data_IF_789474884587
#
_entry.id   IF_789474884587
#
_cell.length_a   1.000
_cell.length_b   1.000
_cell.length_c   1.000
_cell.angle_alpha   90.00
_cell.angle_beta   90.00
_cell.angle_gamma   90.00
#
_symmetry.space_group_name_H-M   'P 1'
#
loop_
_entity.id
_entity.type
_entity.pdbx_description
1 polymer ?
#
# COMPACT_ATOMS: atom_id res chain seq x y z
N UNK A 1 -1.53 -8.38 0.19
CA UNK A 1 -1.69 -7.43 -0.71
C UNK A 1 -1.77 -7.88 -2.54
N UNK A 2 -2.92 -8.62 -3.02
CA UNK A 2 -2.69 -9.51 -4.44
C UNK A 2 -3.85 -8.76 -4.98
N UNK A 3 -4.64 -7.60 -4.90
CA UNK A 3 -5.19 -7.00 -5.82
C UNK A 3 -5.16 -5.80 -6.20
N UNK A 4 -4.09 -5.95 -7.29
CA UNK A 4 -3.22 -4.71 -8.18
C UNK A 4 -4.47 -4.46 -9.14
N UNK A 5 -5.39 -5.56 -9.43
CA UNK A 5 -6.83 -5.40 -10.12
C UNK A 5 -7.78 -4.42 -9.63
N UNK A 6 -7.30 -4.23 -8.18
CA UNK A 6 -8.40 -3.71 -7.54
C UNK A 6 -9.17 -1.97 -8.64
N UNK A 7 -10.24 -1.64 -8.51
CA UNK A 7 -11.30 -0.81 -8.90
C UNK A 7 -11.46 0.31 -7.58
N UNK A 8 -10.62 0.03 -6.70
CA UNK A 8 -11.23 0.90 -5.18
C UNK A 8 -10.69 1.94 -5.50
N UNK A 9 -11.37 3.27 -5.36
CA UNK A 9 -10.95 4.55 -5.03
C UNK A 9 -10.38 4.83 -3.86
N UNK A 10 -9.61 5.51 -4.37
CA UNK A 10 -8.61 6.69 -3.44
C UNK A 10 -8.99 7.85 -3.36
N UNK A 11 -9.91 8.35 -3.60
CA UNK A 11 -10.32 9.94 -3.66
C UNK A 11 -10.78 10.51 -2.19
N UNK A 12 -10.13 9.68 -1.26
CA UNK A 12 -10.29 9.87 0.34
C UNK A 12 -8.82 10.87 0.54
N UNK A 13 -7.55 10.47 -0.31
CA UNK A 13 -6.38 11.05 -0.17
C UNK A 13 -6.39 12.19 -0.85
N UNK A 14 -6.43 13.25 -0.10
CA UNK A 14 -6.27 14.74 -1.07
C UNK A 14 -4.91 14.64 -2.27
N UNK A 15 -5.60 15.12 -3.30
CA UNK A 15 -5.32 15.32 -4.62
C UNK A 15 -4.61 13.49 -5.07
N UNK A 16 -5.27 12.85 -4.79
CA UNK A 16 -5.87 11.48 -6.07
C UNK A 16 -7.32 11.60 -6.23
N UNK A 17 -7.40 11.34 -7.75
CA UNK A 17 -9.12 11.46 -8.16
C UNK A 17 -8.71 10.13 -9.42
N UNK A 18 -8.74 9.01 -8.44
CA UNK A 18 -8.93 7.23 -9.17
C UNK A 18 -9.04 6.13 -8.30
N UNK A 19 -9.05 4.65 -8.76
CA UNK A 19 -9.24 4.16 -8.47
C UNK A 19 -7.34 3.65 -8.61
N UNK A 20 -6.67 2.54 -7.71
CA UNK A 20 -5.74 2.25 -7.79
C UNK A 20 -5.08 1.48 -8.97
N UNK A 21 -5.56 0.88 -9.56
CA UNK A 21 -5.66 0.15 -10.90
C UNK A 21 -6.01 1.22 -11.90
N UNK A 22 -6.79 1.93 -12.22
CA UNK A 22 -6.86 3.12 -13.00
C UNK A 22 -4.96 3.98 -12.91
N UNK A 23 -4.86 4.22 -11.72
CA UNK A 23 -3.57 4.82 -11.90
C UNK A 23 -2.62 4.54 -12.01
N UNK A 24 -2.42 2.69 -11.82
CA UNK A 24 -1.23 1.84 -12.05
C UNK A 24 -1.00 2.05 -13.44
N UNK A 25 -1.73 2.27 -14.80
CA UNK A 25 -1.63 2.52 -15.64
C UNK A 25 -0.84 3.70 -16.21
N UNK A 26 -0.27 4.99 -15.29
CA UNK A 26 0.27 5.91 -15.60
C UNK A 26 0.73 6.80 -17.14
N UNK A 27 1.81 5.26 -17.61
CA UNK A 27 1.70 5.79 -19.12
C UNK A 27 3.23 6.74 -19.35
N UNK A 28 3.92 6.86 -17.69
CA UNK A 28 4.69 8.14 -17.30
C UNK A 28 4.30 9.84 -17.73
N UNK A 29 2.88 9.40 -17.37
CA UNK A 29 2.57 10.76 -17.29
C UNK A 29 2.52 11.42 -15.59
N UNK A 30 2.88 12.27 -15.51
CA UNK A 30 3.45 12.87 -14.31
C UNK A 30 2.42 13.14 -13.22
N UNK A 31 1.19 13.47 -13.89
CA UNK A 31 0.22 13.76 -12.94
C UNK A 31 -0.49 11.61 -11.89
N UNK A 32 -0.39 11.14 -12.98
CA UNK A 32 -0.76 9.58 -12.97
C UNK A 32 0.34 9.28 -11.54
N UNK A 33 1.50 9.50 -11.86
CA UNK A 33 2.62 9.16 -10.83
C UNK A 33 2.86 9.85 -9.57
N UNK A 34 2.29 10.83 -9.24
CA UNK A 34 1.91 11.56 -8.36
C UNK A 34 1.22 11.19 -7.68
N UNK A 35 0.04 10.68 -8.00
CA UNK A 35 -1.00 10.13 -7.42
C UNK A 35 -0.64 8.75 -7.15
N UNK A 36 -0.47 7.83 -7.90
CA UNK A 36 0.30 6.26 -7.40
C UNK A 36 1.10 6.62 -7.05
N UNK A 37 2.19 7.25 -6.62
CA UNK A 37 3.15 7.47 -5.39
C UNK A 37 2.28 7.32 -3.45
N UNK A 38 1.14 8.62 -4.03
CA UNK A 38 0.24 8.83 -3.10
C UNK A 38 -0.34 7.87 -2.33
N UNK A 39 -1.10 7.09 -3.42
CA UNK A 39 -1.45 5.92 -2.76
C UNK A 39 -0.49 5.06 -2.14
N UNK A 40 0.63 4.36 -2.78
CA UNK A 40 1.54 3.73 -2.03
C UNK A 40 2.07 3.93 -0.69
N UNK A 41 2.60 5.19 -0.78
CA UNK A 41 2.84 6.53 0.92
C UNK A 41 1.52 5.71 1.54
N UNK A 42 0.52 6.18 1.38
CA UNK A 42 -0.65 5.84 2.58
C UNK A 42 -0.95 4.14 2.98
N UNK A 43 -0.55 3.09 2.09
CA UNK A 43 -0.03 1.94 2.05
C UNK A 43 0.74 1.66 3.05
N UNK A 44 1.90 2.27 2.81
CA UNK A 44 2.78 2.15 3.80
C UNK A 44 2.80 2.67 5.46
N UNK A 45 2.57 3.56 5.33
CA UNK A 45 1.66 4.70 6.44
C UNK A 45 0.67 3.63 7.05
N UNK A 46 -0.16 3.06 6.63
CA UNK A 46 -0.91 1.64 7.26
C UNK A 46 -0.72 0.94 7.80
N UNK A 47 0.62 0.25 7.44
CA UNK A 47 1.20 -0.94 7.71
C UNK A 47 2.61 -0.33 9.04
N UNK A 48 2.84 1.05 9.12
CA UNK A 48 2.98 1.65 9.91
C UNK A 48 2.43 1.40 11.09
N UNK A 49 0.84 1.91 11.05
CA UNK A 49 0.14 1.77 12.04
C UNK A 49 -0.26 0.97 12.85
N UNK A 50 -0.41 -0.64 11.74
CA UNK A 50 -0.49 -1.89 12.18
C UNK A 50 0.89 -2.34 13.57
N UNK A 51 1.63 -1.89 12.50
CA UNK A 51 3.38 -2.48 13.55
C UNK A 51 2.84 -1.83 14.89
N UNK A 52 3.05 -0.55 14.79
CA UNK A 52 3.13 0.18 15.79
C UNK A 52 2.15 -0.34 17.00
N UNK A 53 1.08 -0.21 16.38
CA UNK A 53 -0.31 -0.80 17.20
C UNK A 53 -0.07 -2.22 17.81
N UNK A 54 0.56 -2.83 17.06
CA UNK A 54 0.91 -4.45 17.93
C UNK A 54 1.97 -4.45 18.76
N UNK A 55 3.20 -3.32 18.55
CA UNK A 55 4.34 -3.41 19.40
C UNK A 55 3.66 -2.57 21.19
N UNK A 56 2.48 -1.91 20.69
CA UNK A 56 2.04 -1.16 21.90
C UNK A 56 0.82 -2.22 22.38
N UNK A 57 0.72 -3.52 22.04
CA UNK A 57 -0.19 -4.41 22.78
C UNK A 57 0.72 -5.15 23.28
N UNK A 58 0.87 -5.44 24.70
CA UNK A 58 0.98 -6.26 25.61
C UNK A 58 0.96 -7.44 25.61
N UNK A 59 1.15 -8.80 25.15
CA UNK A 59 0.86 -10.06 25.64
C UNK A 59 2.11 -10.84 26.20
N UNK A 60 1.63 -11.50 27.23
CA UNK A 60 2.67 -12.48 28.19
C UNK A 60 3.82 -12.21 28.67
N UNK A 61 4.80 -12.01 28.06
CA UNK A 61 6.21 -12.02 28.18
C UNK A 61 7.19 -10.76 27.36
N UNK A 62 5.96 -10.26 26.30
CA UNK A 62 6.31 -9.50 25.04
C UNK A 62 4.99 -8.57 24.79
N UNK A 63 5.38 -8.11 23.74
CA UNK A 63 4.19 -7.64 22.49
C UNK A 63 3.38 -8.26 21.42
N UNK A 64 2.26 -8.12 21.08
CA UNK A 64 1.38 -9.10 19.76
C UNK A 64 2.72 -9.12 18.60
N UNK A 65 3.11 -8.23 18.98
CA UNK A 65 4.75 -8.18 17.33
C UNK A 65 5.65 -9.08 17.85
N UNK A 66 5.83 -9.18 18.83
CA UNK A 66 7.49 -10.35 19.38
C UNK A 66 6.42 -11.42 19.19
N UNK A 67 5.42 -12.22 18.89
CA UNK A 67 4.85 -13.45 19.06
C UNK A 67 3.79 -13.40 17.65
N UNK A 68 4.20 -12.66 16.74
CA UNK A 68 3.51 -12.36 15.06
C UNK A 68 4.71 -12.43 13.85
N UNK A 69 4.45 -13.09 13.05
CA UNK A 69 5.04 -12.94 11.28
C UNK A 69 4.50 -12.07 10.85
N UNK A 70 5.03 -10.98 10.13
CA UNK A 70 4.41 -10.13 9.33
C UNK A 70 4.74 -9.88 7.97
N UNK A 71 3.94 -10.66 7.29
CA UNK A 71 4.38 -10.42 5.49
C UNK A 71 3.66 -9.41 4.83
N UNK A 72 4.63 -8.57 4.14
CA UNK A 72 4.43 -7.66 2.71
C UNK A 72 4.69 -7.95 1.81
N UNK A 73 4.13 -7.29 0.71
CA UNK A 73 4.52 -7.28 -0.47
C UNK A 73 3.33 -7.34 -1.75
N UNK A 74 4.08 -7.66 -2.73
CA UNK A 74 2.97 -6.94 -4.09
C UNK A 74 2.92 -8.24 -5.08
N UNK A 75 1.82 -8.14 -5.91
CA UNK A 75 1.88 -8.96 -6.88
C UNK A 75 2.91 -8.64 -8.34
N UNK A 76 2.98 -7.73 -8.08
CA UNK A 76 3.88 -6.58 -9.30
C UNK A 76 4.61 -5.38 -8.71
N UNK A 77 5.97 -5.25 -9.23
CA UNK A 77 7.09 -4.60 -8.96
C UNK A 77 6.66 -2.90 -9.60
N UNK A 78 6.19 -3.00 -11.13
CA UNK A 78 5.56 -1.83 -11.57
C UNK A 78 3.80 -2.13 -12.35
N UNK A 79 2.78 -1.60 -11.79
CA UNK A 79 1.66 -1.51 -12.80
C UNK A 79 1.36 -1.35 -13.80
N UNK A 80 2.31 -0.54 -14.68
CA UNK A 80 2.21 -0.06 -15.59
C UNK A 80 2.88 -0.79 -16.71
N UNK A 81 4.09 -1.50 -16.65
CA UNK A 81 4.94 -2.37 -17.16
C UNK A 81 4.50 -3.85 -17.05
N UNK A 82 3.25 -4.05 -16.05
CA UNK A 82 3.55 -5.51 -15.84
C UNK A 82 4.28 -5.61 -15.47
N UNK A 83 5.02 -5.63 -14.80
CA UNK A 83 6.72 -6.36 -14.40
C UNK A 83 6.50 -6.79 -13.06
N UNK A 84 7.13 -7.87 -12.31
CA UNK A 84 7.58 -8.83 -11.25
C UNK A 84 8.57 -8.23 -11.16
N UNK A 85 9.79 -8.02 -12.10
CA UNK A 85 11.24 -8.58 -11.83
C UNK A 85 11.62 -6.79 -11.65
#
# INVERSE_FOLDING_TARGET
IGNAQTGRNFSFIDGVNGSFHGLSHHRDEEDKLIQYEKIGTWHMAQLAYVIEKMRSLKEADGTLLDHSLVMFGSTLKDGNKHDNH
#
